data_IF_516924314452
#
_entry.id   IF_516924314452
#
_cell.length_a   1.000
_cell.length_b   1.000
_cell.length_c   1.000
_cell.angle_alpha   90.00
_cell.angle_beta   90.00
_cell.angle_gamma   90.00
#
_symmetry.space_group_name_H-M   'P 1'
#
loop_
_entity.id
_entity.type
_entity.pdbx_description
1 polymer ?
#
# COMPACT_ATOMS: atom_id res chain seq x y z
N UNK A 1 22.59 -13.24 40.64
CA UNK A 1 21.51 -13.14 40.60
C UNK A 1 20.97 -12.57 39.48
N UNK A 2 20.14 -13.24 38.48
CA UNK A 2 19.47 -12.76 37.70
C UNK A 2 18.27 -11.56 37.92
N UNK A 3 18.28 -10.12 37.48
CA UNK A 3 16.92 -9.53 36.88
C UNK A 3 16.65 -9.03 35.57
N UNK A 4 16.29 -10.59 34.67
CA UNK A 4 15.12 -9.86 34.25
C UNK A 4 15.37 -8.58 33.36
N UNK A 5 15.00 -8.23 32.36
CA UNK A 5 14.97 -8.58 31.41
C UNK A 5 12.90 -8.43 31.59
N UNK A 6 12.45 -7.00 31.17
CA UNK A 6 11.39 -6.65 31.35
C UNK A 6 10.96 -5.32 30.81
N UNK A 7 11.23 -4.61 29.37
CA UNK A 7 10.90 -3.51 28.97
C UNK A 7 11.07 -3.87 27.58
N UNK A 8 10.33 -5.27 27.42
CA UNK A 8 10.00 -5.50 25.80
C UNK A 8 9.00 -5.64 25.46
N UNK A 9 7.76 -5.09 25.50
CA UNK A 9 6.33 -5.11 25.28
C UNK A 9 5.37 -4.29 24.57
N UNK A 10 5.95 -2.94 24.51
CA UNK A 10 4.83 -1.83 24.23
C UNK A 10 5.52 -1.36 22.34
N UNK A 11 6.08 -2.22 21.90
CA UNK A 11 5.99 -1.23 20.32
C UNK A 11 5.25 -2.18 19.56
N UNK A 12 4.16 -3.15 20.15
CA UNK A 12 3.21 -4.08 18.89
C UNK A 12 2.33 -4.18 18.70
N UNK A 13 2.05 -2.98 19.08
CA UNK A 13 0.49 -2.59 19.21
C UNK A 13 0.06 -1.57 18.22
N UNK A 14 1.05 -0.80 17.50
CA UNK A 14 0.41 0.47 16.21
C UNK A 14 0.61 -0.40 14.82
N UNK A 15 -0.57 -0.45 14.07
CA UNK A 15 -0.44 -1.11 12.70
C UNK A 15 -1.23 -2.68 12.29
N UNK A 16 -2.01 -3.16 13.04
CA UNK A 16 -3.03 -4.03 12.91
C UNK A 16 -4.00 -3.74 12.15
N UNK A 17 -4.25 -2.66 11.41
CA UNK A 17 -5.43 -2.19 10.58
C UNK A 17 -5.24 -2.35 9.54
N UNK A 18 -3.93 -2.92 8.16
CA UNK A 18 -3.81 -2.68 7.57
C UNK A 18 -3.35 -4.24 6.51
N UNK A 19 -3.97 -5.26 6.30
CA UNK A 19 -3.57 -6.83 6.01
C UNK A 19 -2.75 -6.44 4.67
N UNK A 20 -2.66 -6.09 3.93
CA UNK A 20 -1.75 -5.95 2.52
C UNK A 20 -1.68 -4.44 2.49
N UNK A 21 -0.27 -4.42 1.99
CA UNK A 21 0.02 -3.17 0.87
C UNK A 21 0.57 -2.97 -0.49
N UNK A 22 0.14 -2.62 -1.77
CA UNK A 22 0.23 -2.68 -2.75
C UNK A 22 1.25 -1.64 -2.96
N UNK A 23 2.30 -1.71 -3.76
CA UNK A 23 3.16 -0.68 -4.54
C UNK A 23 2.80 -0.89 -5.88
N UNK A 24 2.56 0.22 -6.41
CA UNK A 24 2.85 0.62 -7.96
C UNK A 24 4.07 1.55 -7.95
N UNK A 25 4.63 1.71 -8.96
CA UNK A 25 5.66 2.00 -9.55
C UNK A 25 5.60 2.18 -11.22
N UNK A 26 5.80 3.90 -10.87
CA UNK A 26 5.48 4.31 -12.43
C UNK A 26 6.82 4.77 -12.91
N UNK A 27 6.62 5.84 -13.85
CA UNK A 27 8.36 6.01 -14.94
C UNK A 27 8.72 7.31 -13.96
N UNK A 28 7.68 8.02 -13.51
CA UNK A 28 7.56 9.80 -12.85
C UNK A 28 6.22 9.99 -11.75
N UNK A 29 6.68 11.20 -11.35
CA UNK A 29 5.55 11.47 -9.93
C UNK A 29 3.80 12.06 -10.24
N UNK A 30 4.19 12.40 -11.77
CA UNK A 30 2.91 12.38 -12.88
C UNK A 30 2.43 11.27 -12.92
N UNK A 31 3.25 10.22 -13.03
CA UNK A 31 2.31 8.64 -13.05
C UNK A 31 1.71 8.42 -12.14
N UNK A 32 2.47 8.52 -11.06
CA UNK A 32 1.81 7.90 -10.32
C UNK A 32 0.81 8.77 -9.57
N UNK A 33 0.66 10.38 -9.51
CA UNK A 33 -0.49 11.36 -9.33
C UNK A 33 -1.99 11.25 -10.55
N UNK A 34 -1.74 10.92 -11.58
CA UNK A 34 -2.23 10.34 -12.83
C UNK A 34 -2.98 9.33 -12.66
N UNK A 35 -2.22 8.34 -11.78
CA UNK A 35 -3.28 6.77 -11.58
C UNK A 35 -4.14 7.69 -10.63
N UNK A 36 -3.63 8.17 -9.69
CA UNK A 36 -4.52 8.22 -8.21
C UNK A 36 -5.61 8.67 -8.55
N UNK A 37 -5.75 9.91 -9.65
CA UNK A 37 -6.73 10.83 -10.41
C UNK A 37 -7.28 10.14 -10.94
N UNK A 38 -7.30 9.35 -12.07
CA UNK A 38 -7.64 8.60 -12.95
C UNK A 38 -8.69 7.68 -11.86
N UNK A 39 -8.07 7.17 -11.21
CA UNK A 39 -8.93 5.45 -10.58
C UNK A 39 -9.23 6.20 -9.28
N UNK A 40 -9.36 7.38 -8.49
CA UNK A 40 -9.70 7.61 -7.05
C UNK A 40 -11.05 6.75 -6.35
N UNK A 41 -11.96 6.52 -7.21
CA UNK A 41 -13.42 5.64 -6.82
C UNK A 41 -12.62 4.48 -6.61
N UNK A 42 -11.83 3.90 -7.44
CA UNK A 42 -11.97 2.44 -6.89
C UNK A 42 -10.80 2.63 -6.18
N UNK A 43 -9.83 3.38 -6.14
CA UNK A 43 -8.54 3.40 -5.11
C UNK A 43 -9.52 3.60 -3.33
N UNK A 44 -10.15 4.52 -3.60
CA UNK A 44 -11.04 4.54 -2.14
C UNK A 44 -11.72 3.39 -1.68
N UNK A 45 -12.21 2.70 -2.75
CA UNK A 45 -13.16 1.89 -2.33
C UNK A 45 -12.45 0.10 -1.70
N UNK A 46 -10.98 0.05 -2.31
CA UNK A 46 -9.75 -1.09 -2.01
C UNK A 46 -9.16 -0.56 -0.94
N UNK A 47 -8.87 0.40 -0.80
CA UNK A 47 -7.62 1.15 0.38
C UNK A 47 -8.53 1.85 1.15
N UNK A 48 -7.55 1.07 3.03
CA UNK A 48 -7.71 1.88 3.83
C UNK A 48 -7.23 3.54 3.79
N UNK A 49 -5.96 3.22 3.26
CA UNK A 49 -4.89 4.50 3.05
C UNK A 49 -4.18 4.28 1.87
N UNK A 50 -3.72 6.07 1.48
CA UNK A 50 -3.17 5.93 0.36
C UNK A 50 -2.06 6.85 0.06
N UNK A 51 -1.05 6.84 -0.52
CA UNK A 51 -0.01 7.57 -0.60
C UNK A 51 0.77 7.51 -1.86
N UNK A 52 1.02 8.84 -2.20
CA UNK A 52 2.74 9.22 -3.63
C UNK A 52 3.29 9.48 -2.86
N UNK A 53 4.60 8.27 -2.97
CA UNK A 53 6.25 8.81 -3.00
C UNK A 53 6.93 8.66 -3.94
N UNK A 54 7.29 9.98 -4.89
CA UNK A 54 7.61 10.39 -6.18
C UNK A 54 7.10 9.03 -6.93
N UNK A 55 7.67 8.23 -7.58
CA UNK A 55 6.74 7.52 -8.69
C UNK A 55 6.47 6.39 -8.04
N UNK A 56 6.02 6.06 -6.70
CA UNK A 56 5.18 4.88 -6.06
C UNK A 56 3.67 5.49 -6.36
N UNK A 57 3.12 4.78 -5.80
CA UNK A 57 1.36 5.14 -5.19
C UNK A 57 1.49 3.17 -4.85
N UNK A 58 1.32 3.90 -3.23
CA UNK A 58 1.02 2.89 -2.26
C UNK A 58 -0.26 3.43 -1.72
N UNK A 59 -0.98 1.92 -1.49
CA UNK A 59 -2.40 1.71 -0.87
C UNK A 59 -2.46 0.56 0.15
N UNK A 60 -2.79 1.15 0.77
CA UNK A 60 -2.66 0.08 2.12
C UNK A 60 -4.17 -0.51 2.38
N UNK A 61 -4.45 -1.89 2.44
CA UNK A 61 -5.87 -2.64 2.23
C UNK A 61 -5.63 -3.10 4.01
N UNK A 62 -7.35 -3.60 4.07
CA UNK A 62 -7.91 -4.25 5.11
C UNK A 62 -7.89 -5.61 5.31
N UNK A 63 -8.20 -5.97 3.74
CA UNK A 63 -7.43 -7.59 3.04
C UNK A 63 -6.28 -7.52 2.60
N UNK A 64 -6.22 -9.06 2.27
CA UNK A 64 -4.94 -9.54 1.90
C UNK A 64 -4.73 -9.70 0.12
N UNK A 65 -4.14 -9.84 -0.23
CA UNK A 65 -3.20 -9.59 -1.72
C UNK A 65 -3.89 -10.55 -2.27
N UNK A 66 -4.75 -8.87 -3.08
CA UNK A 66 -5.69 -10.03 -4.48
C UNK A 66 -4.91 -9.74 -5.82
N UNK A 67 -5.23 -10.34 -6.53
CA UNK A 67 -4.90 -10.39 -7.71
C UNK A 67 -5.80 -9.10 -8.43
N UNK A 68 -7.02 -8.92 -8.51
CA UNK A 68 -8.17 -7.85 -8.73
C UNK A 68 -7.14 -6.16 -8.76
N UNK A 69 -6.76 -5.76 -7.62
CA UNK A 69 -6.20 -4.72 -7.65
C UNK A 69 -4.95 -4.66 -8.09
N UNK A 70 -4.17 -5.83 -8.16
CA UNK A 70 -2.85 -5.83 -9.14
C UNK A 70 -3.13 -5.27 -10.71
N UNK A 71 -4.12 -6.05 -11.04
CA UNK A 71 -4.44 -6.31 -12.41
C UNK A 71 -5.09 -4.42 -13.01
N UNK A 72 -6.09 -3.82 -11.92
CA UNK A 72 -6.59 -2.74 -12.26
C UNK A 72 -5.61 -1.97 -12.03
N UNK A 73 -4.41 -1.85 -11.48
CA UNK A 73 -3.09 -1.02 -11.01
C UNK A 73 -2.14 -1.12 -12.53
N UNK A 74 -2.00 -2.03 -13.05
CA UNK A 74 -1.42 -2.31 -14.27
C UNK A 74 -2.48 -1.64 -15.42
N UNK A 75 -3.19 -2.42 -15.59
CA UNK A 75 -4.51 -1.88 -16.64
C UNK A 75 -4.78 -0.43 -16.92
N UNK A 76 -5.51 -0.01 -15.57
CA UNK A 76 -5.99 1.66 -16.29
C UNK A 76 -4.66 2.62 -15.99
N UNK A 77 -3.73 1.96 -15.04
CA UNK A 77 -2.92 3.19 -14.66
C UNK A 77 -1.19 3.13 -15.46
N UNK A 78 -1.13 1.89 -16.05
CA UNK A 78 0.10 1.35 -16.99
C UNK A 78 1.14 1.39 -16.05
N UNK A 79 0.99 0.99 -14.68
CA UNK A 79 2.09 0.63 -14.02
C UNK A 79 3.17 -0.20 -14.43
N UNK A 80 4.42 0.43 -14.35
CA UNK A 80 5.50 -0.46 -15.26
C UNK A 80 5.74 -1.90 -13.89
N UNK A 81 5.74 -1.94 -12.26
CA UNK A 81 5.76 -2.79 -12.04
C UNK A 81 4.39 -2.68 -10.96
N UNK A 82 3.94 -4.06 -10.16
CA UNK A 82 3.06 -3.89 -8.89
C UNK A 82 3.27 -5.32 -7.99
N UNK A 83 3.62 -4.82 -6.57
CA UNK A 83 3.90 -5.48 -6.14
C UNK A 83 2.71 -5.42 -4.44
N UNK A 84 2.92 -6.59 -4.18
CA UNK A 84 1.81 -6.93 -2.68
C UNK A 84 2.63 -7.69 -1.59
N UNK A 85 2.58 -6.57 -0.61
CA UNK A 85 3.20 -7.64 0.80
C UNK A 85 2.26 -7.81 1.86
#
# INVERSE_FOLDING_TARGET
>A
MKLAFTVLAVFLFINSIFASQYTATFDSFEGAVGCLSKNVKYIKKVSGDVQVHGQELVLLTTGACGNAIQDNLKSVCNSESVVCE
#
